data_IF_201935535042
#
_entry.id   IF_201935535042
#
_cell.length_a   1.000
_cell.length_b   1.000
_cell.length_c   1.000
_cell.angle_alpha   90.00
_cell.angle_beta   90.00
_cell.angle_gamma   90.00
#
_symmetry.space_group_name_H-M   'P 1'
#
loop_
_entity.id
_entity.type
_entity.pdbx_description
1 polymer ?
#
# COMPACT_ATOMS: atom_id res chain seq x y z
N UNK A 1 -22.10 -4.18 -45.94
CA UNK A 1 -22.77 -4.01 -44.32
C UNK A 1 -22.23 -2.70 -43.81
N UNK A 2 -22.72 -2.02 -43.45
CA UNK A 2 -22.11 -0.65 -43.26
C UNK A 2 -21.82 -0.64 -41.68
N UNK A 3 -20.87 -0.79 -41.29
CA UNK A 3 -20.39 -0.63 -40.22
C UNK A 3 -20.62 0.92 -39.25
N UNK A 4 -21.73 1.24 -38.38
CA UNK A 4 -21.56 2.29 -37.47
C UNK A 4 -20.36 2.16 -37.03
N UNK A 5 -19.37 3.46 -36.79
CA UNK A 5 -18.61 3.74 -36.08
C UNK A 5 -19.28 4.57 -34.84
N UNK A 6 -19.37 4.15 -33.71
CA UNK A 6 -20.65 4.96 -32.42
C UNK A 6 -19.27 5.97 -31.84
N UNK A 7 -18.05 6.33 -32.59
CA UNK A 7 -17.32 7.78 -31.87
C UNK A 7 -16.48 6.25 -30.87
N UNK A 8 -15.38 7.18 -30.51
CA UNK A 8 -14.45 6.66 -29.54
C UNK A 8 -15.13 7.26 -28.29
N UNK A 9 -15.62 6.43 -27.57
CA UNK A 9 -15.90 7.06 -25.66
C UNK A 9 -14.95 7.05 -25.22
N UNK A 10 -14.58 8.41 -25.35
CA UNK A 10 -13.08 9.50 -24.51
C UNK A 10 -13.52 9.48 -23.02
N UNK A 11 -13.18 8.50 -21.96
CA UNK A 11 -13.47 8.79 -20.69
C UNK A 11 -12.08 9.83 -20.29
N UNK A 12 -12.57 11.12 -19.65
CA UNK A 12 -11.96 11.49 -18.99
C UNK A 12 -12.00 12.26 -17.31
N UNK A 13 -11.01 12.22 -16.77
CA UNK A 13 -10.92 12.92 -15.45
C UNK A 13 -10.51 14.31 -15.08
N UNK A 14 -11.81 15.26 -15.32
CA UNK A 14 -11.11 16.48 -14.98
C UNK A 14 -11.59 16.87 -13.63
N UNK A 15 -10.27 17.89 -13.52
CA UNK A 15 -9.94 18.51 -12.13
C UNK A 15 -10.70 20.29 -12.42
N UNK A 16 -11.51 20.43 -11.70
CA UNK A 16 -12.44 21.91 -12.02
C UNK A 16 -11.66 22.82 -10.45
N UNK A 17 -11.46 24.12 -10.99
CA UNK A 17 -11.37 24.65 -9.38
C UNK A 17 -11.77 25.90 -9.76
N UNK A 18 -12.18 26.94 -8.84
CA UNK A 18 -12.84 27.92 -8.77
C UNK A 18 -11.89 29.33 -9.12
N UNK A 19 -10.80 29.03 -8.72
CA UNK A 19 -9.43 30.10 -8.82
C UNK A 19 -8.74 29.81 -9.99
N UNK A 20 -7.86 30.19 -11.02
CA UNK A 20 -6.95 30.02 -11.55
C UNK A 20 -5.81 29.57 -11.16
N UNK A 21 -5.34 28.25 -10.83
CA UNK A 21 -4.45 27.52 -10.90
C UNK A 21 -3.13 27.40 -11.27
N UNK A 22 -1.93 27.85 -10.52
CA UNK A 22 -0.17 28.15 -11.17
C UNK A 22 0.08 26.97 -11.82
N UNK A 23 0.37 26.81 -12.55
CA UNK A 23 1.54 25.69 -13.78
C UNK A 23 1.98 24.81 -12.76
N UNK A 24 3.18 25.30 -11.52
CA UNK A 24 3.32 24.54 -10.83
C UNK A 24 2.78 23.44 -9.67
N UNK A 25 1.12 23.45 -9.76
CA UNK A 25 0.26 22.10 -9.17
C UNK A 25 0.05 21.77 -10.45
N UNK A 26 0.10 21.75 -11.90
CA UNK A 26 -0.27 20.67 -12.67
C UNK A 26 0.42 19.06 -12.04
N UNK A 27 1.18 19.17 -11.71
CA UNK A 27 2.35 18.22 -11.39
C UNK A 27 1.61 17.51 -10.69
N UNK A 28 1.00 18.29 -9.67
CA UNK A 28 1.14 17.62 -8.17
C UNK A 28 -0.56 16.79 -8.25
N UNK A 29 -1.61 17.73 -9.00
CA UNK A 29 -2.35 16.79 -10.02
C UNK A 29 -2.53 15.94 -10.73
N UNK A 30 -1.08 15.75 -11.47
CA UNK A 30 -1.14 14.86 -12.32
C UNK A 30 -0.93 13.44 -11.24
N UNK A 31 0.60 13.64 -10.69
CA UNK A 31 0.40 12.87 -9.58
C UNK A 31 -0.34 12.21 -8.66
N UNK A 32 -1.57 12.79 -8.34
CA UNK A 32 -2.67 12.37 -7.65
C UNK A 32 -3.66 11.41 -8.66
N UNK A 33 -3.76 11.48 -10.23
CA UNK A 33 -4.72 10.91 -10.82
C UNK A 33 -4.12 10.02 -11.63
N UNK A 34 -2.36 10.13 -11.21
CA UNK A 34 -1.48 8.81 -12.03
C UNK A 34 -2.01 7.63 -10.76
N UNK A 35 -2.04 7.88 -9.31
CA UNK A 35 -1.84 7.27 -8.23
C UNK A 35 -3.06 6.23 -8.45
N UNK A 36 -3.92 7.08 -8.57
CA UNK A 36 -4.92 6.41 -8.28
C UNK A 36 -5.67 5.95 -9.75
N UNK A 37 -4.87 6.18 -10.86
CA UNK A 37 -5.24 5.08 -12.08
C UNK A 37 -4.43 4.17 -12.02
N UNK A 38 -3.25 4.06 -11.45
CA UNK A 38 -2.41 2.81 -10.70
C UNK A 38 -2.31 2.03 -9.94
N UNK A 39 -3.20 2.44 -8.60
CA UNK A 39 -4.07 1.72 -8.19
C UNK A 39 -5.27 0.83 -8.55
N UNK A 40 -6.09 1.40 -9.45
CA UNK A 40 -6.97 1.09 -10.29
C UNK A 40 -6.74 -0.15 -11.27
N UNK A 41 -5.32 0.22 -11.83
CA UNK A 41 -4.82 -0.88 -12.86
C UNK A 41 -4.47 -2.05 -12.12
N UNK A 42 -3.63 -1.35 -10.72
CA UNK A 42 -2.57 -2.53 -10.03
C UNK A 42 -1.32 -1.93 -11.07
N UNK A 43 -0.95 -1.19 -11.66
CA UNK A 43 0.06 -1.29 -11.95
C UNK A 43 0.54 0.19 -12.26
N UNK A 44 2.00 0.58 -12.01
CA UNK A 44 2.26 1.98 -12.16
C UNK A 44 2.60 2.59 -13.50
N UNK A 45 3.02 1.59 -14.57
CA UNK A 45 3.13 2.15 -15.57
C UNK A 45 2.33 2.43 -16.52
N UNK A 46 1.49 3.33 -15.76
CA UNK A 46 -0.15 3.77 -16.30
C UNK A 46 0.23 5.28 -17.45
N UNK A 47 -0.54 5.40 -18.58
CA UNK A 47 -0.28 6.51 -19.40
C UNK A 47 -1.63 7.11 -19.72
N UNK A 48 -1.45 8.08 -19.96
CA UNK A 48 -2.99 9.19 -20.21
C UNK A 48 -2.93 10.53 -20.86
N UNK A 49 -3.48 10.73 -21.85
CA UNK A 49 -3.59 12.40 -22.36
C UNK A 49 -3.62 13.72 -20.97
N UNK A 50 -3.02 14.60 -21.06
CA UNK A 50 -3.12 15.58 -20.39
C UNK A 50 -3.63 17.00 -21.35
N UNK A 51 -4.87 17.83 -21.16
CA UNK A 51 -5.01 19.03 -21.70
C UNK A 51 -5.47 20.28 -20.75
N UNK A 52 -5.31 21.36 -20.47
CA UNK A 52 -5.80 22.25 -20.18
C UNK A 52 -6.91 22.97 -20.79
N UNK A 53 -8.02 23.48 -20.11
CA UNK A 53 -8.77 24.14 -20.52
C UNK A 53 -9.16 25.43 -19.74
N UNK A 54 -9.36 26.45 -20.19
CA UNK A 54 -10.28 27.67 -19.34
C UNK A 54 -11.45 27.70 -19.53
N UNK A 55 -12.43 28.27 -18.70
CA UNK A 55 -13.50 28.44 -18.92
C UNK A 55 -13.29 30.49 -19.42
N UNK A 56 -14.00 30.43 -20.59
CA UNK A 56 -14.15 32.01 -21.50
C UNK A 56 -15.77 32.45 -21.10
N UNK A 57 -16.11 33.65 -21.73
CA UNK A 57 -17.14 35.04 -21.15
C UNK A 57 -18.11 34.18 -21.80
N UNK A 58 -18.39 33.02 -22.25
CA UNK A 58 -19.47 32.28 -22.65
C UNK A 58 -19.82 31.50 -22.06
N UNK A 59 -18.93 30.81 -21.04
CA UNK A 59 -19.31 29.85 -20.05
C UNK A 59 -18.75 28.88 -20.12
N UNK A 60 -18.19 28.52 -21.25
CA UNK A 60 -17.70 27.21 -22.16
C UNK A 60 -16.10 27.08 -21.92
N UNK A 61 -15.53 25.88 -21.35
CA UNK A 61 -14.55 25.37 -21.12
C UNK A 61 -13.34 25.05 -22.58
N UNK A 62 -12.68 25.86 -23.42
CA UNK A 62 -11.96 25.69 -24.33
C UNK A 62 -10.70 25.11 -24.13
N UNK A 63 -9.84 23.92 -24.76
CA UNK A 63 -8.45 23.58 -24.82
C UNK A 63 -7.44 24.59 -25.01
N UNK A 64 -6.79 25.71 -24.59
CA UNK A 64 -5.99 26.15 -24.12
C UNK A 64 -4.48 25.32 -24.12
N UNK A 65 -4.43 24.26 -23.75
CA UNK A 65 -2.80 24.11 -23.68
C UNK A 65 -2.91 22.21 -23.45
N UNK A 66 -1.73 21.51 -24.13
CA UNK A 66 -1.47 20.26 -24.24
C UNK A 66 -0.91 20.17 -23.01
N UNK A 67 0.07 19.07 -21.96
CA UNK A 67 1.05 18.80 -21.08
C UNK A 67 1.13 17.53 -21.74
N UNK A 68 2.46 17.66 -21.72
CA UNK A 68 3.44 16.06 -22.11
C UNK A 68 4.46 16.27 -20.73
N UNK A 69 3.92 14.93 -20.16
CA UNK A 69 4.67 14.85 -18.99
C UNK A 69 5.58 13.18 -19.84
N UNK A 70 6.62 13.34 -19.44
CA UNK A 70 8.02 12.83 -19.38
C UNK A 70 8.05 11.71 -18.46
N UNK A 71 8.28 10.47 -18.76
CA UNK A 71 8.65 9.61 -17.29
C UNK A 71 9.56 8.68 -18.11
N UNK A 72 10.12 7.65 -16.86
CA UNK A 72 10.64 6.71 -16.86
C UNK A 72 10.46 5.05 -17.13
N UNK A 73 9.22 5.06 -17.81
CA UNK A 73 8.84 3.33 -18.14
C UNK A 73 9.10 3.52 -19.97
N UNK A 74 9.61 2.07 -19.74
CA UNK A 74 10.36 1.40 -20.90
C UNK A 74 8.37 1.01 -21.50
N UNK A 75 7.72 0.78 -20.75
CA UNK A 75 6.21 0.37 -21.77
C UNK A 75 5.26 0.55 -20.74
N UNK A 76 3.99 0.76 -21.19
CA UNK A 76 2.69 1.03 -20.64
C UNK A 76 1.48 0.16 -20.55
N UNK A 77 0.81 0.36 -18.94
CA UNK A 77 0.47 -1.05 -18.99
C UNK A 77 -0.85 -1.49 -20.52
N UNK A 78 -1.06 -2.64 -20.67
CA UNK A 78 -1.83 -2.83 -21.39
C UNK A 78 -3.43 -3.82 -21.20
N UNK A 79 -3.13 -3.63 -19.67
CA UNK A 79 -4.33 -4.14 -19.08
C UNK A 79 -5.86 -3.92 -19.57
N UNK A 80 -6.52 -5.18 -19.74
CA UNK A 80 -7.84 -4.81 -20.30
C UNK A 80 -9.04 -4.99 -18.97
N UNK A 81 -9.86 -4.07 -19.52
CA UNK A 81 -10.95 -3.64 -18.47
C UNK A 81 -11.47 -4.49 -17.20
N UNK A 82 -11.71 -5.69 -17.70
CA UNK A 82 -12.10 -6.69 -16.86
C UNK A 82 -11.04 -7.07 -15.77
N UNK A 83 -9.89 -6.73 -15.80
CA UNK A 83 -8.88 -7.10 -15.12
C UNK A 83 -8.21 -5.99 -14.64
N UNK A 84 -9.53 -4.89 -14.16
CA UNK A 84 -9.26 -3.45 -13.24
C UNK A 84 -9.81 -3.58 -12.50
N UNK A 85 -10.04 -2.45 -11.39
CA UNK A 85 -10.63 -2.16 -10.83
C UNK A 85 -11.56 -0.97 -11.54
N UNK A 86 -12.92 -1.15 -11.81
CA UNK A 86 -13.62 -0.29 -12.53
C UNK A 86 -14.23 0.89 -11.73
N UNK A 87 -13.93 2.11 -12.05
CA UNK A 87 -14.19 3.16 -11.42
C UNK A 87 -15.34 3.40 -10.90
N UNK A 88 -16.78 2.74 -11.53
CA UNK A 88 -17.74 3.12 -11.10
C UNK A 88 -18.11 2.24 -10.18
N UNK A 89 -17.24 1.02 -9.59
CA UNK A 89 -17.65 0.03 -9.03
C UNK A 89 -17.01 0.34 -7.14
N UNK A 90 -16.35 1.73 -7.09
CA UNK A 90 -15.53 2.14 -6.07
C UNK A 90 -16.02 3.77 -6.18
N UNK A 91 -17.19 4.19 -6.83
CA UNK A 91 -17.23 5.47 -7.60
C UNK A 91 -17.51 6.49 -6.24
N UNK A 92 -18.23 6.11 -5.26
CA UNK A 92 -18.47 6.79 -4.05
C UNK A 92 -17.12 6.88 -2.65
N UNK A 93 -16.40 5.91 -3.33
CA UNK A 93 -14.92 5.67 -2.50
C UNK A 93 -14.24 6.86 -2.87
N UNK A 94 -13.78 7.48 -4.36
CA UNK A 94 -12.74 8.09 -5.24
C UNK A 94 -12.64 9.11 -4.39
N UNK A 95 -13.65 10.07 -3.60
CA UNK A 95 -13.02 11.26 -2.57
C UNK A 95 -11.78 10.61 -1.72
N UNK A 96 -12.17 9.82 -1.26
CA UNK A 96 -11.00 9.29 0.42
C UNK A 96 -10.10 8.25 -0.06
N UNK A 97 -10.31 7.87 -1.29
CA UNK A 97 -9.16 6.70 -2.18
C UNK A 97 -8.02 8.41 -2.36
N UNK A 98 -8.26 9.88 -3.57
CA UNK A 98 -7.85 10.46 -3.65
C UNK A 98 -7.11 11.40 -2.61
N UNK A 99 -8.01 11.58 -0.99
CA UNK A 99 -7.21 12.04 -0.07
C UNK A 99 -6.09 11.32 1.06
N UNK A 100 -6.85 10.32 0.37
CA UNK A 100 -5.30 8.55 1.00
C UNK A 100 -4.09 8.72 0.17
N UNK A 101 -4.25 9.28 -0.92
CA UNK A 101 -3.01 9.24 -2.32
C UNK A 101 -2.76 10.94 -1.64
N UNK A 102 -3.39 12.22 -1.68
CA UNK A 102 -2.86 13.46 -1.74
C UNK A 102 -2.09 14.24 -0.08
N UNK A 103 -2.28 12.28 1.09
CA UNK A 103 -1.69 12.93 2.14
C UNK A 103 -0.84 11.72 2.22
N UNK A 104 -0.20 10.80 1.20
CA UNK A 104 0.80 10.10 1.00
C UNK A 104 0.56 8.72 2.05
N UNK A 105 -0.58 8.19 2.02
CA UNK A 105 -0.83 7.03 3.09
C UNK A 105 -1.35 5.82 1.61
N UNK A 106 -1.47 6.19 0.55
CA UNK A 106 -1.87 5.36 -0.57
C UNK A 106 -0.37 4.74 -0.99
N UNK A 107 1.00 5.63 -0.55
CA UNK A 107 2.31 5.35 -1.17
C UNK A 107 2.49 3.99 -1.09
N UNK A 108 2.06 3.09 0.18
CA UNK A 108 2.90 1.44 0.23
C UNK A 108 2.29 0.66 -0.11
N UNK A 109 0.75 0.71 -0.90
CA UNK A 109 0.43 0.26 -2.24
C UNK A 109 1.09 0.76 -3.06
N UNK A 110 1.62 1.84 -4.19
CA UNK A 110 1.98 2.31 -4.78
C UNK A 110 3.33 1.18 -5.23
N UNK A 111 4.34 1.51 -4.24
CA UNK A 111 5.61 0.82 -4.30
C UNK A 111 5.55 -0.73 -4.41
N UNK A 112 4.56 -1.65 -4.52
CA UNK A 112 4.31 -2.62 -4.57
C UNK A 112 4.10 -2.94 -5.77
N UNK A 113 3.49 -2.12 -6.40
CA UNK A 113 2.93 -2.25 -8.05
C UNK A 113 4.07 -2.55 -9.06
N UNK A 114 4.09 -3.47 -10.33
CA UNK A 114 4.67 -3.58 -11.04
C UNK A 114 5.12 -1.91 -11.90
N UNK A 115 6.24 -1.26 -12.08
CA UNK A 115 6.37 -0.87 -13.41
C UNK A 115 6.77 -0.92 -14.64
N UNK A 116 6.80 -2.38 -15.01
CA UNK A 116 7.23 -3.02 -16.36
C UNK A 116 6.01 -4.53 -16.30
N UNK A 117 5.27 -4.18 -18.09
CA UNK A 117 4.72 -5.67 -18.13
C UNK A 117 5.41 -6.99 -18.08
N UNK A 118 6.64 -7.00 -18.09
CA UNK A 118 7.50 -7.97 -17.96
C UNK A 118 7.22 -8.62 -16.46
N UNK A 119 7.24 -7.47 -15.50
CA UNK A 119 7.27 -7.74 -14.08
C UNK A 119 5.64 -8.22 -13.45
N UNK A 120 4.61 -8.32 -14.41
CA UNK A 120 3.38 -8.51 -13.92
C UNK A 120 3.41 -10.28 -13.20
N UNK A 121 4.07 -10.89 -13.70
CA UNK A 121 4.03 -12.16 -12.75
C UNK A 121 5.12 -12.48 -12.77
N UNK A 122 6.22 -12.01 -12.01
CA UNK A 122 7.68 -12.02 -11.42
C UNK A 122 7.44 -11.54 -9.73
N UNK A 123 8.08 -12.24 -8.98
CA UNK A 123 8.07 -11.81 -7.43
C UNK A 123 9.73 -11.96 -7.51
N UNK A 124 10.45 -10.78 -6.88
CA UNK A 124 11.38 -10.83 -6.72
C UNK A 124 11.57 -10.93 -5.36
N UNK A 125 12.57 -11.11 -4.56
CA UNK A 125 12.92 -10.71 -3.09
C UNK A 125 12.86 -9.24 -2.89
N UNK A 126 12.84 -8.01 -3.87
CA UNK A 126 12.60 -7.01 -3.51
C UNK A 126 11.28 -6.50 -3.60
N UNK A 127 10.49 -7.42 -4.26
CA UNK A 127 8.90 -7.26 -4.05
C UNK A 127 8.52 -7.93 -2.59
N UNK A 128 9.16 -8.52 -2.35
CA UNK A 128 8.37 -9.77 -0.78
C UNK A 128 9.24 -8.62 0.16
N UNK A 129 10.26 -7.77 -0.17
CA UNK A 129 10.77 -6.69 1.25
C UNK A 129 9.37 -5.61 1.22
N UNK A 130 9.20 -5.17 -0.33
CA UNK A 130 8.11 -4.31 -0.13
C UNK A 130 7.04 -4.55 0.11
N UNK A 131 6.47 -5.67 0.09
CA UNK A 131 4.98 -6.11 0.23
C UNK A 131 4.81 -6.06 2.01
N UNK A 132 6.32 -7.22 2.54
CA UNK A 132 6.50 -7.00 4.05
C UNK A 132 6.10 -5.37 4.26
N UNK A 133 7.17 -4.21 3.65
CA UNK A 133 7.24 -3.17 4.36
C UNK A 133 6.01 -2.19 4.03
N UNK A 134 5.03 -2.75 3.14
CA UNK A 134 3.40 -2.12 2.75
C UNK A 134 2.43 -2.57 4.02
N UNK A 135 2.95 -3.81 4.43
CA UNK A 135 1.43 -4.31 5.10
C UNK A 135 2.29 -3.90 6.41
N UNK A 136 3.24 -3.29 6.83
CA UNK A 136 3.62 -3.02 8.11
C UNK A 136 3.00 -1.58 8.51
N UNK A 137 3.30 -0.58 7.28
CA UNK A 137 2.79 0.59 7.29
C UNK A 137 1.10 0.77 7.36
N UNK A 138 0.44 -0.07 6.34
CA UNK A 138 -1.19 -0.53 6.56
C UNK A 138 -1.46 -0.68 8.45
N UNK A 139 -1.23 -1.82 8.96
CA UNK A 139 -1.03 -2.03 10.22
C UNK A 139 -1.18 -0.75 10.95
N UNK A 140 0.26 -0.18 11.15
CA UNK A 140 0.59 0.71 11.46
C UNK A 140 -0.56 2.21 11.40
N UNK A 141 -1.26 2.63 10.27
CA UNK A 141 -2.14 3.33 9.96
C UNK A 141 -3.47 2.90 11.26
N UNK A 142 -3.93 2.11 11.63
CA UNK A 142 -4.76 1.96 12.39
C UNK A 142 -4.52 1.23 13.97
N UNK A 143 -3.22 1.29 14.00
CA UNK A 143 -2.53 0.70 15.31
C UNK A 143 -3.47 1.16 16.85
N UNK A 144 -3.88 2.35 16.43
CA UNK A 144 -4.16 3.13 17.47
C UNK A 144 -5.70 2.74 18.03
N UNK A 145 -6.37 2.15 17.17
CA UNK A 145 -7.80 1.45 17.12
C UNK A 145 -7.84 0.11 17.63
N UNK A 146 -6.74 -0.73 17.87
CA UNK A 146 -6.50 -1.68 18.03
C UNK A 146 -6.23 -1.91 19.86
N UNK A 147 -6.86 -3.19 20.10
CA UNK A 147 -6.42 -3.42 21.39
C UNK A 147 -4.54 -3.58 21.87
N UNK A 148 -4.23 -2.52 22.92
CA UNK A 148 -2.98 -3.10 23.20
C UNK A 148 -2.70 -4.55 24.03
N UNK A 149 -2.05 -4.97 23.60
CA UNK A 149 -1.43 -6.47 24.22
C UNK A 149 -1.18 -5.93 25.77
N UNK A 150 -1.56 -6.83 26.73
CA UNK A 150 -1.53 -6.37 28.21
C UNK A 150 -0.43 -7.13 28.34
N UNK A 151 0.10 -8.04 28.15
CA UNK A 151 1.33 -8.41 28.31
C UNK A 151 2.63 -7.96 27.76
N UNK A 152 2.39 -7.56 26.74
CA UNK A 152 3.33 -6.33 25.87
C UNK A 152 3.58 -5.32 27.10
N UNK A 153 2.26 -4.24 27.31
CA UNK A 153 2.76 -3.37 28.35
C UNK A 153 3.12 -3.51 29.29
N UNK A 154 2.98 -4.80 29.85
CA UNK A 154 3.48 -5.13 31.25
C UNK A 154 5.10 -5.25 31.16
N UNK A 155 4.83 -6.11 29.89
CA UNK A 155 7.01 -6.20 29.75
C UNK A 155 7.42 -4.88 29.75
N UNK A 156 7.05 -4.05 28.75
CA UNK A 156 7.59 -2.57 28.77
C UNK A 156 8.14 -1.96 30.25
N UNK A 157 6.58 -2.04 31.10
CA UNK A 157 6.88 -1.20 32.39
C UNK A 157 8.01 -1.99 32.83
N UNK A 158 8.04 -3.30 32.93
CA UNK A 158 9.18 -4.64 33.86
C UNK A 158 10.55 -4.16 33.38
N UNK A 159 10.40 -3.93 31.77
CA UNK A 159 11.84 -3.66 31.38
C UNK A 159 12.46 -2.01 31.83
N UNK A 160 11.32 -1.06 32.42
CA UNK A 160 11.49 0.36 32.16
C UNK A 160 11.97 0.61 33.54
N UNK A 161 11.33 -0.17 34.78
CA UNK A 161 11.25 -0.26 35.96
C UNK A 161 13.15 -1.07 36.15
N UNK A 162 13.40 -1.52 35.33
CA UNK A 162 14.72 -2.47 35.70
C UNK A 162 15.74 -1.63 35.24
N UNK A 163 15.79 -1.21 34.15
CA UNK A 163 16.76 -0.34 33.48
C UNK A 163 16.46 0.87 34.15
N UNK A 164 15.27 0.98 35.18
CA UNK A 164 15.88 2.88 35.60
C UNK A 164 16.27 2.79 37.60
N UNK A 165 16.05 1.00 37.80
CA UNK A 165 17.15 0.47 39.32
C UNK A 165 18.26 0.67 39.14
N UNK A 166 18.81 0.06 37.68
CA UNK A 166 20.15 -0.06 37.46
C UNK A 166 20.53 0.99 37.11
N UNK A 167 20.26 2.30 36.64
CA UNK A 167 20.77 3.50 36.60
C UNK A 167 20.97 4.14 37.63
N UNK A 168 19.66 4.03 38.91
CA UNK A 168 19.60 4.38 40.10
C UNK A 168 21.12 4.03 40.69
N UNK A 169 20.93 2.73 41.08
CA UNK A 169 21.86 1.97 41.24
C UNK A 169 23.26 2.52 41.10
N UNK A 170 23.47 2.58 39.59
CA UNK A 170 25.04 3.04 39.11
C UNK A 170 25.70 4.48 39.54
N UNK A 171 24.88 5.09 39.50
CA UNK A 171 24.65 6.45 39.04
C UNK A 171 24.72 7.14 41.09
N UNK A 172 24.26 5.95 42.05
CA UNK A 172 24.70 6.27 43.79
C UNK A 172 26.48 5.75 44.01
N UNK A 173 27.06 4.83 43.06
CA UNK A 173 27.94 4.62 43.09
C UNK A 173 29.01 5.29 42.21
N UNK A 174 28.54 6.46 41.34
CA UNK A 174 29.41 7.23 40.36
C UNK A 174 30.32 6.41 39.69
N UNK A 175 29.49 5.40 39.02
CA UNK A 175 30.24 4.15 38.18
C UNK A 175 29.51 4.49 36.54
N UNK A 176 28.53 5.46 36.46
CA UNK A 176 27.67 5.78 35.70
C UNK A 176 28.25 6.92 34.55
N UNK A 177 29.50 6.41 33.96
CA UNK A 177 30.31 6.97 32.64
C UNK A 177 29.26 7.56 31.46
N UNK A 178 28.65 6.85 30.81
CA UNK A 178 27.65 6.88 29.43
C UNK A 178 26.24 7.12 30.70
N UNK A 179 25.62 7.71 29.37
CA UNK A 179 24.19 7.76 29.76
C UNK A 179 23.49 6.75 28.99
N UNK A 180 22.84 5.81 29.93
CA UNK A 180 22.05 4.53 28.82
C UNK A 180 21.20 5.02 27.75
N UNK A 181 20.30 6.34 28.29
CA UNK A 181 19.50 6.77 27.39
C UNK A 181 20.07 7.40 26.15
N UNK A 182 20.73 8.14 26.26
CA UNK A 182 21.39 9.09 25.47
C UNK A 182 22.54 8.55 24.31
N UNK A 183 23.04 7.42 24.98
CA UNK A 183 24.68 7.23 24.35
C UNK A 183 24.08 5.58 24.29
N UNK A 184 23.65 5.22 24.56
CA UNK A 184 22.86 3.76 24.06
C UNK A 184 21.96 3.62 23.35
N UNK A 185 21.75 2.35 22.47
CA UNK A 185 20.66 1.88 21.85
C UNK A 185 19.18 1.38 22.73
N UNK A 186 19.76 1.15 24.01
CA UNK A 186 18.79 0.30 24.86
C UNK A 186 17.12 0.81 25.25
N UNK A 187 16.68 2.12 24.69
CA UNK A 187 16.13 3.16 25.50
C UNK A 187 15.58 2.94 23.88
N UNK A 188 15.68 2.77 22.38
CA UNK A 188 15.23 3.05 21.40
C UNK A 188 14.89 1.02 21.09
N UNK A 189 15.57 0.59 21.30
CA UNK A 189 15.33 -1.19 21.86
C UNK A 189 14.05 -1.55 21.84
N UNK A 190 13.73 -0.85 23.25
CA UNK A 190 12.79 -1.49 24.05
C UNK A 190 11.12 -0.56 23.78
N UNK A 191 11.64 0.48 23.17
CA UNK A 191 10.38 1.34 22.80
C UNK A 191 9.67 0.96 21.75
N UNK A 192 10.34 0.18 20.89
CA UNK A 192 10.02 -0.56 19.62
C UNK A 192 9.36 -2.23 19.71
N UNK A 193 9.39 -2.84 21.09
CA UNK A 193 8.82 -3.76 21.50
C UNK A 193 7.37 -3.75 21.22
N UNK A 194 7.00 -4.75 20.20
CA UNK A 194 5.37 -4.82 19.60
C UNK A 194 5.41 -6.01 18.52
N UNK A 195 4.17 -6.00 18.17
CA UNK A 195 3.74 -7.15 17.62
C UNK A 195 5.18 -7.69 16.74
N UNK A 196 5.23 -9.23 16.44
CA UNK A 196 5.90 -8.76 15.26
C UNK A 196 5.17 -8.59 13.90
N UNK A 197 6.20 -8.70 12.59
CA UNK A 197 5.65 -8.61 11.51
C UNK A 197 4.81 -9.78 11.14
N UNK A 198 4.62 -11.03 11.60
CA UNK A 198 4.01 -12.11 11.02
C UNK A 198 2.70 -11.83 12.00
N UNK A 199 2.60 -11.02 13.62
CA UNK A 199 1.17 -10.89 14.06
C UNK A 199 0.54 -9.55 13.51
N UNK A 200 1.01 -8.96 13.11
CA UNK A 200 0.88 -7.89 12.70
C UNK A 200 0.09 -8.01 11.27
N UNK A 201 0.63 -8.92 10.58
CA UNK A 201 0.05 -9.34 9.08
C UNK A 201 -1.12 -10.45 9.13
N UNK A 202 -1.20 -11.55 10.26
CA UNK A 202 -2.37 -12.13 11.12
C UNK A 202 -3.31 -11.43 11.67
N UNK A 203 -3.07 -10.15 11.66
CA UNK A 203 -3.85 -9.05 12.81
C UNK A 203 -4.97 -8.58 11.41
N UNK A 204 -3.86 -8.11 10.43
CA UNK A 204 -4.59 -7.87 9.19
C UNK A 204 -5.62 -8.88 8.67
N UNK A 205 -5.08 -10.15 8.50
CA UNK A 205 -6.03 -10.97 7.44
C UNK A 205 -7.02 -11.19 9.01
N UNK A 206 -7.14 -11.63 9.88
CA UNK A 206 -8.54 -11.85 10.61
C UNK A 206 -9.71 -10.32 10.49
N UNK A 207 -8.87 -9.03 10.39
CA UNK A 207 -10.08 -8.48 9.96
C UNK A 207 -10.51 -8.39 8.88
N UNK A 208 -10.01 -9.09 7.57
CA UNK A 208 -10.12 -9.39 6.51
C UNK A 208 -10.45 -10.44 6.08
N UNK A 209 -10.63 -11.48 7.03
CA UNK A 209 -10.64 -12.77 6.91
C UNK A 209 -11.98 -12.94 6.13
N UNK A 210 -12.67 -12.84 6.13
CA UNK A 210 -14.18 -13.30 4.77
C UNK A 210 -13.71 -13.17 3.50
N UNK A 211 -13.18 -11.72 3.78
CA UNK A 211 -12.93 -11.31 1.95
C UNK A 211 -11.53 -12.36 1.23
N UNK A 212 -10.51 -12.43 2.10
CA UNK A 212 -9.32 -12.99 1.92
C UNK A 212 -9.62 -14.55 1.44
N UNK A 213 -10.58 -15.42 2.85
CA UNK A 213 -10.65 -16.72 2.66
C UNK A 213 -11.63 -16.93 0.90
N UNK A 214 -12.19 -16.12 1.12
CA UNK A 214 -13.53 -16.31 -0.62
C UNK A 214 -12.33 -15.63 -1.49
N UNK A 215 -11.73 -14.86 -1.67
CA UNK A 215 -10.78 -15.19 -2.44
C UNK A 215 -10.10 -16.01 -2.92
N UNK A 216 -8.96 -16.68 -1.32
CA UNK A 216 -8.58 -18.21 -1.54
C UNK A 216 -9.11 -19.16 -2.42
N UNK A 217 -10.36 -19.14 -1.66
CA UNK A 217 -11.30 -20.30 -2.48
C UNK A 217 -11.74 -20.09 -3.76
N UNK A 218 -11.81 -18.89 -4.27
CA UNK A 218 -12.27 -18.56 -5.82
C UNK A 218 -11.12 -19.08 -6.68
N UNK A 219 -9.48 -18.89 -6.20
CA UNK A 219 -8.59 -18.47 -7.04
C UNK A 219 -7.76 -19.85 -6.65
N UNK A 220 -8.24 -21.21 -6.09
CA UNK A 220 -7.60 -22.70 -5.36
C UNK A 220 -6.21 -22.18 -4.89
N UNK A 221 -6.21 -21.20 -4.14
CA UNK A 221 -4.92 -20.93 -3.64
C UNK A 221 -4.99 -21.60 -2.33
N UNK A 222 -3.45 -22.20 -1.88
CA UNK A 222 -3.61 -22.64 -0.25
C UNK A 222 -4.14 -21.74 0.85
N UNK A 223 -4.53 -22.20 1.87
CA UNK A 223 -4.84 -21.34 3.37
C UNK A 223 -4.11 -20.68 3.54
N UNK A 224 -3.91 -19.63 4.25
CA UNK A 224 -3.05 -18.85 5.11
C UNK A 224 -3.28 -19.19 6.19
N UNK A 225 -1.61 -19.53 7.05
CA UNK A 225 -1.89 -19.79 8.48
C UNK A 225 -0.51 -19.33 8.74
N UNK A 226 -0.29 -18.83 10.03
CA UNK A 226 0.98 -18.24 11.26
C UNK A 226 2.16 -19.17 10.55
N UNK A 227 2.09 -20.32 9.86
CA UNK A 227 3.60 -20.97 9.44
C UNK A 227 3.73 -20.68 7.99
N UNK A 228 3.05 -20.18 7.50
CA UNK A 228 3.39 -19.54 5.98
C UNK A 228 3.47 -17.93 6.06
N UNK A 229 2.76 -16.99 6.64
CA UNK A 229 3.24 -15.86 6.80
C UNK A 229 4.50 -15.83 7.64
N UNK A 230 4.66 -16.62 8.92
CA UNK A 230 6.52 -16.71 8.98
C UNK A 230 7.13 -17.08 7.86
N UNK A 231 7.15 -18.26 7.04
CA UNK A 231 7.99 -18.87 5.98
C UNK A 231 8.01 -17.41 5.23
N UNK A 232 7.24 -16.93 4.84
CA UNK A 232 7.17 -15.38 3.68
C UNK A 232 8.21 -14.15 4.31
N UNK A 233 7.86 -13.77 5.82
CA UNK A 233 8.36 -13.19 6.35
C UNK A 233 10.17 -13.45 6.83
N UNK A 234 10.37 -14.81 6.29
CA UNK A 234 11.76 -15.32 7.06
C UNK A 234 12.48 -14.89 5.10
N UNK A 235 11.55 -14.99 4.57
CA UNK A 235 11.70 -14.71 3.08
C UNK A 235 12.87 -13.22 2.88
N UNK A 236 12.28 -12.14 3.32
CA UNK A 236 12.67 -10.83 3.57
C UNK A 236 13.98 -10.51 4.15
N UNK A 237 14.50 -11.61 5.05
CA UNK A 237 15.54 -11.75 6.11
C UNK A 237 16.37 -12.34 5.52
N UNK A 238 16.19 -13.66 4.41
CA UNK A 238 17.39 -14.74 3.96
C UNK A 238 18.19 -13.91 3.21
N UNK A 239 17.85 -13.07 2.33
CA UNK A 239 18.85 -12.07 0.85
C UNK A 239 20.04 -11.32 2.51
N UNK A 240 19.96 -11.38 3.50
CA UNK A 240 20.99 -10.50 4.32
C UNK A 240 22.26 -11.94 4.53
N UNK A 241 21.92 -13.15 5.04
CA UNK A 241 22.51 -14.34 5.50
C UNK A 241 23.12 -15.25 4.89
N UNK A 242 22.25 -16.08 3.80
CA UNK A 242 22.30 -17.47 3.04
C UNK A 242 22.55 -17.29 1.78
N UNK A 243 22.95 -16.39 1.05
CA UNK A 243 23.16 -16.35 -0.36
C UNK A 243 22.42 -17.45 -1.48
N UNK A 244 21.45 -18.13 -0.62
CA UNK A 244 20.26 -19.06 -1.80
C UNK A 244 19.12 -18.60 -0.56
N UNK A 245 18.12 -18.35 -2.01
CA UNK A 245 16.78 -18.05 -1.52
C UNK A 245 15.98 -19.80 -1.99
N UNK A 246 15.54 -20.08 -0.74
CA UNK A 246 14.44 -21.02 -0.91
C UNK A 246 12.76 -20.72 -0.92
N UNK A 247 12.30 -20.79 -2.34
CA UNK A 247 10.93 -19.90 -2.46
C UNK A 247 10.06 -21.01 -2.01
N UNK A 248 9.87 -22.11 -2.00
CA UNK A 248 8.55 -22.87 -2.23
C UNK A 248 7.19 -22.21 -2.15
N UNK A 249 6.68 -22.46 -1.79
CA UNK A 249 5.14 -21.78 -2.07
C UNK A 249 4.85 -20.51 -1.53
N UNK A 250 5.82 -19.59 -1.40
CA UNK A 250 5.65 -18.40 -0.97
C UNK A 250 5.35 -17.56 -2.14
N UNK A 251 5.57 -17.88 -3.75
CA UNK A 251 4.67 -17.02 -4.65
C UNK A 251 3.32 -17.14 -4.00
N UNK A 252 2.79 -18.06 -3.48
CA UNK A 252 1.11 -18.02 -3.55
C UNK A 252 0.78 -17.05 -2.32
N UNK A 253 1.47 -17.84 -1.22
CA UNK A 253 1.85 -16.47 -0.23
C UNK A 253 1.62 -15.16 -0.98
N UNK A 254 2.76 -14.33 -1.29
CA UNK A 254 2.68 -13.06 -1.94
C UNK A 254 1.21 -12.69 -2.54
N UNK A 255 0.70 -13.34 -3.60
CA UNK A 255 -0.79 -13.11 -4.24
C UNK A 255 -1.41 -12.81 -3.09
N UNK A 256 -1.50 -13.93 -1.89
CA UNK A 256 -2.64 -13.66 -0.95
C UNK A 256 -2.63 -12.40 0.02
N UNK A 257 -0.96 -12.52 -0.36
CA UNK A 257 -0.72 -11.68 1.29
C UNK A 257 -0.76 -9.60 0.15
N UNK A 258 -0.54 -9.17 -1.27
CA UNK A 258 -0.97 -8.73 -2.18
C UNK A 258 -2.52 -8.23 -1.93
N UNK A 259 -3.20 -9.43 -1.85
CA UNK A 259 -4.95 -9.11 -1.96
C UNK A 259 -5.00 -8.57 -0.46
N UNK A 260 -4.76 -8.95 0.22
CA UNK A 260 -4.75 -8.39 2.02
C UNK A 260 -4.28 -7.23 2.09
N UNK A 261 -3.40 -6.67 1.29
CA UNK A 261 -2.76 -5.62 1.29
C UNK A 261 -3.71 -4.39 0.66
N UNK A 262 -4.44 -5.07 -0.26
CA UNK A 262 -5.26 -3.95 -1.24
C UNK A 262 -6.59 -4.03 -0.30
N UNK A 263 -7.37 -5.18 0.04
CA UNK A 263 -8.42 -5.68 1.00
C UNK A 263 -8.33 -4.61 1.97
N UNK A 264 -7.63 -4.41 2.87
CA UNK A 264 -7.00 -3.74 3.73
C UNK A 264 -6.99 -1.97 3.46
N UNK A 265 -6.34 -1.74 2.64
CA UNK A 265 -6.43 -0.41 2.24
C UNK A 265 -8.42 -0.35 1.52
N UNK A 266 -8.90 -0.78 0.69
CA UNK A 266 -9.93 -0.39 0.23
C UNK A 266 -11.50 -0.64 1.58
N UNK A 267 -11.00 -1.57 2.53
CA UNK A 267 -11.60 -1.20 4.01
C UNK A 267 -11.20 -0.13 4.65
N UNK A 268 -10.55 0.32 4.21
CA UNK A 268 -9.66 2.06 5.03
C UNK A 268 -10.48 3.07 4.52
N UNK A 269 -10.58 2.66 3.12
CA UNK A 269 -11.39 4.04 2.93
C UNK A 269 -12.99 3.88 2.84
N UNK A 270 -13.23 2.67 3.41
CA UNK A 270 -14.68 2.46 3.62
C UNK A 270 -15.56 1.75 2.57
N UNK A 271 -14.80 1.11 1.67
CA UNK A 271 -15.63 0.29 0.47
C UNK A 271 -15.89 -1.25 1.48
N UNK A 272 -17.16 -1.60 0.78
CA UNK A 272 -17.79 -2.83 1.59
C UNK A 272 -16.87 -4.06 1.00
N UNK A 273 -17.24 -4.85 2.66
CA UNK A 273 -16.58 -6.16 2.18
C UNK A 273 -16.95 -7.26 0.77
N UNK A 274 -17.95 -6.95 0.50
CA UNK A 274 -18.25 -8.08 -0.89
C UNK A 274 -17.86 -7.33 -2.33
N UNK A 275 -17.74 -6.01 -2.41
CA UNK A 275 -17.28 -5.07 -3.20
C UNK A 275 -16.16 -5.16 -3.60
N UNK A 276 -15.21 -5.07 -2.56
CA UNK A 276 -13.58 -5.38 -1.90
C UNK A 276 -13.08 -7.15 -2.91
N UNK A 277 -14.35 -8.38 -2.25
CA UNK A 277 -13.94 -9.42 -2.30
C UNK A 277 -13.64 -9.63 -4.05
N UNK A 278 -14.90 -9.53 -4.87
CA UNK A 278 -15.47 -8.96 -6.02
C UNK A 278 -14.19 -8.40 -7.22
N UNK A 279 -13.70 -7.26 -6.48
CA UNK A 279 -12.92 -6.52 -7.08
C UNK A 279 -11.27 -7.25 -7.22
N UNK A 280 -10.91 -7.99 -6.33
CA UNK A 280 -9.54 -8.79 -6.16
C UNK A 280 -9.70 -9.85 -6.47
N UNK A 281 -10.66 -10.69 -7.03
CA UNK A 281 -10.50 -11.99 -7.85
C UNK A 281 -10.74 -11.34 -9.58
N UNK A 282 -11.12 -10.14 -9.93
CA UNK A 282 -10.83 -9.39 -11.09
C UNK A 282 -9.66 -9.22 -11.71
N UNK A 283 -9.16 -8.26 -10.64
CA UNK A 283 -7.86 -7.92 -10.84
C UNK A 283 -6.34 -8.92 -10.74
N UNK A 284 -6.68 -10.19 -9.30
CA UNK A 284 -5.81 -10.63 -9.75
C UNK A 284 -5.93 -12.19 -9.74
#
# INVERSE_FOLDING_TARGET
MNSYNVGELSAYVRLSFDEAQKFEKIERYYQIIYSLIAILTAQNNVVFNVYLSQKEKDGLFHRTGVCKIFDSFQNYSVRKSHKVIQILSVFDHIPKIVESIAVGKAQSILDVLPDDNANINRISITNVQDLCTALEIIYNENKHKRPKDTLIEELKASINDTISAFVQSKLKQGELEISIQDDTNIASAFKYLDFTLTDKILTLYSECQSIIDGFIAHKSLPQINESRVRSFVRLRNNKTHNGEIEWGDNAATYVILLALLYASFLKNVGVNDDIIQQLLVNVF
#
